data_IF_459655768708
#
_entry.id   IF_459655768708
#
_cell.length_a   1.000
_cell.length_b   1.000
_cell.length_c   1.000
_cell.angle_alpha   90.00
_cell.angle_beta   90.00
_cell.angle_gamma   90.00
#
_symmetry.space_group_name_H-M   'P 1'
#
loop_
_entity.id
_entity.type
_entity.pdbx_description
1 polymer ?
#
# COMPACT_ATOMS: atom_id res chain seq x y z
N UNK A 1 15.74 13.09 -13.12
CA UNK A 1 14.78 12.07 -12.14
C UNK A 1 15.41 12.60 -10.45
N UNK A 2 14.42 13.25 -10.13
CA UNK A 2 14.02 13.47 -8.78
C UNK A 2 14.53 12.65 -7.50
N UNK A 3 15.45 12.53 -7.05
CA UNK A 3 15.47 11.92 -5.35
C UNK A 3 14.69 12.50 -4.95
N UNK A 4 13.78 11.77 -4.39
CA UNK A 4 12.75 12.36 -3.21
C UNK A 4 13.19 12.00 -2.03
N UNK A 5 12.85 12.87 -0.83
CA UNK A 5 13.44 12.27 0.18
C UNK A 5 12.16 11.64 0.93
N UNK A 6 12.92 10.93 2.06
CA UNK A 6 12.36 9.78 2.59
C UNK A 6 10.60 10.44 3.04
N UNK A 7 10.50 11.85 3.64
CA UNK A 7 9.50 12.37 4.38
C UNK A 7 8.64 12.57 2.24
N UNK A 8 8.94 13.48 2.11
CA UNK A 8 8.49 13.19 0.38
C UNK A 8 7.47 12.13 -0.05
N UNK A 9 8.73 10.91 -0.32
CA UNK A 9 7.75 9.52 -0.63
C UNK A 9 6.90 9.13 0.40
N UNK A 10 6.91 9.03 1.44
CA UNK A 10 5.77 8.83 2.31
C UNK A 10 4.55 9.83 2.04
N UNK A 11 4.48 11.00 2.02
CA UNK A 11 3.23 11.94 1.83
C UNK A 11 2.81 11.41 0.47
N UNK A 12 3.59 11.11 -0.24
CA UNK A 12 3.36 10.86 -1.96
C UNK A 12 2.22 9.55 -2.08
N UNK A 13 2.95 8.38 -1.17
CA UNK A 13 2.49 7.31 -1.07
C UNK A 13 0.93 7.49 -0.79
N UNK A 14 0.93 8.18 1.09
CA UNK A 14 -0.22 8.27 1.48
C UNK A 14 -1.19 8.84 0.65
N UNK A 15 -1.56 9.77 -0.28
CA UNK A 15 -1.80 10.47 -0.81
C UNK A 15 -2.68 9.52 -2.08
N UNK A 16 -1.54 8.93 -2.83
CA UNK A 16 -2.24 7.98 -3.76
C UNK A 16 -2.73 6.72 -2.79
N UNK A 17 -2.47 6.31 -1.98
CA UNK A 17 -3.53 4.99 -1.03
C UNK A 17 -4.79 5.72 -0.63
N UNK A 18 -4.68 7.16 -0.46
CA UNK A 18 -6.32 7.64 0.04
C UNK A 18 -7.17 7.68 -1.25
N UNK A 19 -6.35 7.98 -2.56
CA UNK A 19 -7.52 8.21 -3.64
C UNK A 19 -8.35 6.75 -3.89
N UNK A 20 -7.45 5.91 -4.05
CA UNK A 20 -8.22 4.67 -4.14
C UNK A 20 -9.33 4.26 -2.90
N UNK A 21 -8.83 4.34 -1.71
CA UNK A 21 -9.28 3.51 0.03
C UNK A 21 -10.32 4.05 -0.23
N UNK A 22 -11.17 3.05 0.41
CA UNK A 22 -12.49 3.49 0.73
C UNK A 22 -12.66 4.46 1.87
N UNK A 23 -13.45 5.55 2.14
CA UNK A 23 -14.18 6.68 3.29
C UNK A 23 -13.31 6.03 4.50
N UNK A 24 -12.89 7.32 5.14
CA UNK A 24 -12.79 6.72 6.64
C UNK A 24 -11.30 5.81 7.09
N UNK A 25 -10.60 5.59 6.26
CA UNK A 25 -9.65 4.41 6.35
C UNK A 25 -8.39 5.33 7.08
N UNK A 26 -7.59 4.11 7.51
CA UNK A 26 -6.36 4.80 7.70
C UNK A 26 -5.12 4.69 7.38
N UNK A 27 -4.31 4.90 6.69
CA UNK A 27 -2.65 4.71 5.88
C UNK A 27 -1.75 4.66 7.21
N UNK A 28 -0.82 3.25 7.19
CA UNK A 28 0.17 3.40 8.62
C UNK A 28 1.05 3.03 7.24
N UNK A 29 2.66 3.45 7.25
CA UNK A 29 3.60 3.52 6.54
C UNK A 29 4.99 3.19 7.72
N UNK A 30 5.58 2.11 7.66
CA UNK A 30 6.57 1.86 7.77
C UNK A 30 8.00 1.67 7.25
N UNK A 31 9.17 2.04 7.99
CA UNK A 31 10.05 2.16 6.61
C UNK A 31 11.44 1.67 7.45
N UNK A 32 11.86 -0.24 7.70
CA UNK A 32 13.10 -0.11 8.37
C UNK A 32 14.20 -0.68 7.70
N UNK A 33 15.64 -0.05 8.75
CA UNK A 33 16.69 -0.83 7.30
C UNK A 33 17.12 -1.95 8.64
N UNK A 34 17.65 -3.30 8.38
CA UNK A 34 18.11 -3.86 9.18
C UNK A 34 19.58 -3.97 9.36
N UNK A 35 20.42 -4.57 9.79
CA UNK A 35 22.25 -4.81 10.21
C UNK A 35 22.37 -5.13 9.02
N UNK A 36 21.85 -5.80 7.65
CA UNK A 36 22.50 -6.23 6.55
C UNK A 36 22.66 -4.99 5.82
N UNK A 37 21.73 -3.46 5.80
CA UNK A 37 21.32 -2.58 4.76
C UNK A 37 20.61 -2.99 4.20
N UNK A 38 19.28 -3.91 4.57
CA UNK A 38 17.94 -4.21 3.56
C UNK A 38 17.25 -3.49 4.35
N UNK A 39 16.04 -2.72 2.93
CA UNK A 39 15.23 -2.03 3.44
C UNK A 39 13.83 -2.73 3.52
N UNK A 40 12.89 -2.97 4.86
CA UNK A 40 11.62 -3.24 4.54
C UNK A 40 10.93 -2.33 4.63
N UNK A 41 9.76 -2.32 3.57
CA UNK A 41 9.02 -1.35 3.74
C UNK A 41 7.27 -2.08 4.38
N UNK A 42 6.58 -1.44 5.63
CA UNK A 42 5.56 -1.92 5.36
C UNK A 42 4.00 -0.84 5.56
N UNK A 43 3.33 -1.65 4.52
CA UNK A 43 1.92 -0.42 4.65
C UNK A 43 0.98 -1.36 4.86
N UNK A 44 0.32 -0.45 5.82
CA UNK A 44 -1.30 -1.12 6.30
C UNK A 44 -2.34 0.08 6.48
N UNK A 45 -3.30 -0.39 5.29
CA UNK A 45 -4.39 0.07 5.38
C UNK A 45 -5.51 -0.21 6.07
N UNK A 46 -6.24 0.12 7.17
CA UNK A 46 -7.11 -0.11 8.02
C UNK A 46 -8.59 0.78 7.41
N UNK A 47 -9.14 -0.28 7.13
CA UNK A 47 -10.58 0.32 6.64
C UNK A 47 -11.75 -0.24 7.77
N UNK A 48 -12.42 0.10 7.59
CA UNK A 48 -13.85 -0.33 7.99
C UNK A 48 -14.04 -1.93 8.21
N UNK A 49 -14.23 -1.81 7.71
CA UNK A 49 -14.34 -4.00 7.13
C UNK A 49 -13.19 -4.54 7.13
N UNK A 50 -12.06 -4.34 6.81
CA UNK A 50 -11.11 -4.91 6.82
C UNK A 50 -9.43 -4.33 6.17
N UNK A 51 -8.46 -5.16 7.28
CA UNK A 51 -6.80 -4.40 7.10
C UNK A 51 -6.22 -4.49 5.68
N UNK A 52 -5.48 -4.23 4.68
CA UNK A 52 -4.94 -4.71 4.15
C UNK A 52 -3.29 -4.74 4.35
N UNK A 53 -2.52 -5.19 4.11
CA UNK A 53 -0.88 -5.08 4.69
C UNK A 53 0.03 -5.82 3.37
N UNK A 54 0.97 -4.96 3.43
CA UNK A 54 1.91 -5.33 2.09
C UNK A 54 3.42 -4.50 2.80
N UNK A 55 4.21 -5.82 2.61
CA UNK A 55 5.68 -5.73 3.39
C UNK A 55 6.41 -6.14 2.34
N UNK A 56 7.43 -5.77 2.12
CA UNK A 56 8.36 -5.84 0.79
C UNK A 56 9.99 -5.84 1.17
N UNK A 57 10.86 -5.78 1.21
CA UNK A 57 12.50 -5.90 1.28
C UNK A 57 13.30 -5.95 -0.16
N UNK A 58 14.26 -5.39 -0.12
CA UNK A 58 15.29 -4.82 -1.04
C UNK A 58 16.47 -3.91 0.01
N UNK A 59 17.33 -4.02 -1.06
CA UNK A 59 18.29 -3.42 -0.84
C UNK A 59 18.61 -2.01 -1.24
N UNK A 60 17.32 -1.33 -2.10
CA UNK A 60 17.79 0.09 -2.04
C UNK A 60 15.82 0.36 -1.58
N UNK A 61 15.81 1.49 -0.46
CA UNK A 61 15.03 2.20 0.01
C UNK A 61 13.85 2.40 -0.80
N UNK A 62 13.92 2.79 -2.65
CA UNK A 62 12.99 3.08 -3.51
C UNK A 62 12.40 2.36 -4.04
N UNK A 63 13.13 0.78 -3.80
CA UNK A 63 12.77 -0.29 -4.67
C UNK A 63 11.64 -1.15 -3.54
N UNK A 64 12.50 -0.91 -2.24
CA UNK A 64 11.42 -1.57 -1.15
C UNK A 64 10.06 -0.86 -1.27
N UNK A 65 9.77 0.14 -1.07
CA UNK A 65 8.91 1.05 -0.90
C UNK A 65 8.11 1.02 -2.42
N UNK A 66 8.55 1.13 -3.37
CA UNK A 66 7.99 0.76 -4.59
C UNK A 66 6.72 -0.63 -4.73
N UNK A 67 7.52 -1.47 -4.22
CA UNK A 67 7.24 -2.69 -4.40
C UNK A 67 5.94 -3.28 -3.15
N UNK A 68 6.20 -2.27 -2.33
CA UNK A 68 4.93 -2.60 -1.27
C UNK A 68 3.82 -1.54 -1.81
N UNK A 69 4.22 -0.74 -1.98
CA UNK A 69 3.16 0.33 -2.64
C UNK A 69 2.20 -0.55 -3.91
N UNK A 70 2.93 -0.91 -5.17
CA UNK A 70 2.27 -2.09 -5.90
C UNK A 70 1.53 -2.90 -5.29
N UNK A 71 2.04 -4.36 -4.13
CA UNK A 71 1.32 -5.01 -3.33
C UNK A 71 0.40 -4.49 -2.41
N UNK A 72 -0.07 -3.59 -2.05
CA UNK A 72 -0.92 -2.84 -1.96
C UNK A 72 -2.29 -2.23 -2.18
N UNK A 73 -2.10 -2.00 -3.38
CA UNK A 73 -2.45 -1.05 -4.60
C UNK A 73 -3.24 -2.74 -5.50
N UNK A 74 -2.26 -3.36 -5.26
CA UNK A 74 -3.36 -4.76 -6.01
C UNK A 74 -4.37 -5.30 -5.36
N UNK A 75 -3.81 -5.43 -3.94
CA UNK A 75 -4.67 -6.16 -2.75
C UNK A 75 -5.86 -5.62 -2.98
N UNK A 76 -5.99 -3.81 -3.17
CA UNK A 76 -7.07 -2.94 -2.57
C UNK A 76 -8.24 -3.38 -4.34
N UNK A 77 -7.33 -3.29 -5.54
CA UNK A 77 -8.20 -3.22 -6.68
C UNK A 77 -8.50 -4.61 -6.55
N UNK A 78 -8.21 -6.14 -6.70
CA UNK A 78 -8.37 -7.00 -6.45
C UNK A 78 -9.94 -6.96 -5.48
N UNK A 79 -9.87 -6.80 -4.14
CA UNK A 79 -10.81 -6.54 -3.28
C UNK A 79 -12.00 -6.08 -4.32
N UNK A 80 -12.28 -4.64 -4.60
CA UNK A 80 -12.90 -4.10 -5.27
C UNK A 80 -13.60 -5.02 -6.39
N UNK A 81 -12.92 -5.61 -7.31
CA UNK A 81 -13.46 -6.31 -8.58
C UNK A 81 -14.36 -7.50 -7.65
N UNK A 82 -13.41 -8.00 -6.57
CA UNK A 82 -14.24 -9.41 -6.21
C UNK A 82 -15.77 -8.64 -5.48
N UNK A 83 -15.54 -7.60 -4.85
CA UNK A 83 -17.12 -7.43 -4.56
C UNK A 83 -18.17 -6.54 -5.90
N UNK A 84 -17.57 -6.22 -6.79
CA UNK A 84 -18.24 -5.85 -8.19
C UNK A 84 -18.89 -7.12 -8.01
N UNK A 85 -17.83 -8.07 -8.17
CA UNK A 85 -18.55 -9.95 -9.28
C UNK A 85 -19.37 -10.24 -8.02
N UNK A 86 -19.51 -10.33 -6.57
CA UNK A 86 -20.44 -10.57 -5.84
C UNK A 86 -21.65 -10.01 -5.87
N UNK A 87 -21.53 -8.66 -6.30
CA UNK A 87 -23.03 -7.43 -6.86
C UNK A 87 -23.68 -8.03 -7.68
N UNK A 88 -23.02 -8.69 -8.48
CA UNK A 88 -23.45 -8.38 -9.95
C UNK A 88 -24.05 -10.23 -10.09
N UNK A 89 -23.29 -10.84 -9.20
CA UNK A 89 -24.01 -12.40 -8.92
C UNK A 89 -25.61 -12.62 -8.26
N UNK A 90 -25.52 -11.62 -7.37
CA UNK A 90 -26.87 -11.24 -6.51
C UNK A 90 -27.79 -10.57 -7.04
N UNK A 91 -27.61 -9.76 -8.22
CA UNK A 91 -28.56 -9.06 -8.98
C UNK A 91 -29.00 -10.49 -10.24
N UNK A 92 -28.51 -11.15 -10.44
CA UNK A 92 -28.58 -12.12 -11.83
C UNK A 92 -29.08 -13.05 -10.92
#
# INVERSE_FOLDING_TARGET
>A
MKNLSKKEMLVEAVQEIEKIAPRHSEVEIDVEKNRRGIFCTHIRLITKQKIYFAKKEDSFLNKSFYKAMRAIKAQIKKNKVEHHAVKYSLVA
#
